data_IF_583180990885
#
_entry.id   IF_583180990885
#
_cell.length_a   1.000
_cell.length_b   1.000
_cell.length_c   1.000
_cell.angle_alpha   90.00
_cell.angle_beta   90.00
_cell.angle_gamma   90.00
#
_symmetry.space_group_name_H-M   'P 1'
#
loop_
_entity.id
_entity.type
_entity.pdbx_description
1 polymer ?
#
# COMPACT_ATOMS: atom_id res chain seq x y z
N UNK A 1 7.23 -13.62 16.29
CA UNK A 1 6.92 -13.52 14.63
C UNK A 1 5.99 -13.69 13.93
N UNK A 2 5.32 -15.11 13.40
CA UNK A 2 3.87 -14.93 13.27
C UNK A 2 2.71 -13.85 13.70
N UNK A 3 2.97 -13.09 14.53
CA UNK A 3 1.58 -12.01 14.72
C UNK A 3 2.04 -10.74 14.43
N UNK A 4 3.21 -10.51 13.84
CA UNK A 4 4.21 -9.67 13.88
C UNK A 4 4.01 -9.20 12.30
N UNK A 5 4.25 -10.80 11.31
CA UNK A 5 3.72 -10.92 9.86
C UNK A 5 2.79 -10.34 9.74
N UNK A 6 1.48 -11.39 10.24
CA UNK A 6 0.11 -11.09 10.17
C UNK A 6 -0.56 -9.59 10.01
N UNK A 7 0.34 -8.96 11.23
CA UNK A 7 -0.06 -7.49 11.40
C UNK A 7 0.64 -6.67 9.95
N UNK A 8 1.88 -7.10 9.93
CA UNK A 8 2.38 -6.30 8.67
C UNK A 8 1.77 -6.32 7.27
N UNK A 9 1.15 -8.02 7.33
CA UNK A 9 0.26 -8.27 5.94
C UNK A 9 -1.28 -7.31 6.23
N UNK A 10 -1.32 -7.56 7.35
CA UNK A 10 -3.17 -6.35 6.92
C UNK A 10 -3.17 -5.02 7.33
N UNK A 11 -1.77 -4.66 8.15
CA UNK A 11 -1.52 -3.22 7.87
C UNK A 11 -1.44 -2.52 6.47
N UNK A 12 -0.38 -3.18 5.93
CA UNK A 12 -0.25 -3.33 4.27
C UNK A 12 -1.47 -3.24 3.51
N UNK A 13 -2.32 -4.31 3.32
CA UNK A 13 -3.82 -4.59 2.49
C UNK A 13 -4.42 -3.37 3.42
N UNK A 14 -4.75 -2.98 4.27
CA UNK A 14 -5.52 -1.48 4.88
C UNK A 14 -5.10 -0.16 4.03
N UNK A 15 -4.00 -0.16 4.19
CA UNK A 15 -2.95 1.12 3.60
C UNK A 15 -3.01 1.34 2.23
N UNK A 16 -2.89 -0.46 1.63
CA UNK A 16 -3.02 -0.26 -0.11
C UNK A 16 -4.49 0.31 -0.23
N UNK A 17 -5.58 -0.41 0.38
CA UNK A 17 -6.87 0.15 -0.03
C UNK A 17 -7.19 1.88 -0.05
N UNK A 18 -6.65 2.47 1.58
CA UNK A 18 -6.57 3.74 1.55
C UNK A 18 -5.79 4.44 0.52
N UNK A 19 -4.83 4.04 -0.25
CA UNK A 19 -3.69 4.73 -1.17
C UNK A 19 -4.09 4.91 -2.34
N UNK A 20 -5.35 3.47 -2.70
CA UNK A 20 -6.59 3.63 -3.86
C UNK A 20 -7.49 4.41 -3.84
N UNK A 21 -7.95 4.47 -2.77
CA UNK A 21 -8.94 5.91 -2.52
C UNK A 21 -8.76 6.96 -2.86
N UNK A 22 -7.60 7.48 -2.12
CA UNK A 22 -7.23 8.85 -2.58
C UNK A 22 -6.69 9.00 -3.58
N UNK A 23 -6.02 7.91 -4.61
CA UNK A 23 -5.34 7.76 -5.67
C UNK A 23 -7.28 8.00 -6.91
N UNK A 24 -7.96 7.38 -6.56
CA UNK A 24 -9.51 7.41 -7.36
C UNK A 24 -10.15 8.89 -7.12
N UNK A 25 -9.73 9.57 -5.78
CA UNK A 25 -10.70 10.56 -5.52
C UNK A 25 -9.75 11.64 -6.27
N UNK A 26 -8.57 11.57 -6.33
CA UNK A 26 -7.55 12.62 -6.59
C UNK A 26 -7.70 13.07 -8.41
N UNK A 27 -8.07 11.66 -9.05
CA UNK A 27 -8.15 10.79 -10.53
C UNK A 27 -9.34 11.89 -10.98
N UNK A 28 -10.10 12.34 -9.96
CA UNK A 28 -11.52 12.68 -10.84
C UNK A 28 -11.10 14.35 -11.75
N UNK A 29 -11.30 14.63 -12.63
CA UNK A 29 -11.51 15.81 -13.44
C UNK A 29 -11.94 16.84 -12.51
N UNK A 30 -11.40 17.76 -12.55
CA UNK A 30 -11.46 19.64 -12.24
C UNK A 30 -12.48 19.47 -13.50
N UNK A 31 -13.92 20.43 -13.26
CA UNK A 31 -14.73 20.88 -14.15
C UNK A 31 -14.05 22.30 -15.08
N UNK A 32 -13.17 23.51 -14.09
CA UNK A 32 -12.27 24.30 -14.50
C UNK A 32 -11.03 24.04 -13.82
N UNK A 33 -10.17 23.50 -14.18
CA UNK A 33 -8.44 23.73 -13.66
C UNK A 33 -7.93 25.20 -13.69
N UNK A 34 -7.80 25.36 -12.94
CA UNK A 34 -6.52 25.94 -13.42
C UNK A 34 -4.99 25.60 -13.22
N UNK A 35 -3.66 26.29 -13.81
CA UNK A 35 -2.81 25.61 -13.61
C UNK A 35 -2.21 25.11 -12.33
N UNK A 36 -2.71 25.76 -11.34
CA UNK A 36 -1.87 25.04 -9.66
C UNK A 36 -2.52 24.14 -9.55
N UNK A 37 -4.01 23.99 -9.77
CA UNK A 37 -4.49 22.89 -9.64
C UNK A 37 -4.18 21.24 -9.97
N UNK A 38 -3.91 21.56 -11.18
CA UNK A 38 -3.42 20.77 -11.97
C UNK A 38 -1.86 19.94 -11.30
N UNK A 39 -0.92 21.07 -10.84
CA UNK A 39 0.25 20.85 -10.83
C UNK A 39 -0.18 20.28 -9.00
N UNK A 40 -1.18 20.49 -8.33
CA UNK A 40 -0.74 19.91 -6.83
C UNK A 40 -1.45 18.48 -7.11
N UNK A 41 -2.73 18.55 -8.06
CA UNK A 41 -3.27 17.12 -8.51
C UNK A 41 -2.31 16.38 -8.75
N UNK A 42 -0.99 16.51 -9.42
CA UNK A 42 -0.01 15.75 -10.27
C UNK A 42 0.95 15.34 -8.98
N UNK A 43 0.88 16.20 -7.78
CA UNK A 43 1.76 15.65 -6.51
C UNK A 43 1.05 14.76 -5.70
N UNK A 44 -0.04 15.33 -5.67
CA UNK A 44 -1.25 14.16 -4.63
C UNK A 44 -0.69 12.82 -5.48
N UNK A 45 -1.15 12.65 -6.45
CA UNK A 45 -1.20 11.30 -7.47
C UNK A 45 -0.38 10.62 -7.55
N UNK A 46 1.24 11.39 -7.33
CA UNK A 46 2.50 11.16 -7.16
C UNK A 46 2.59 10.71 -5.84
N UNK A 47 2.28 11.11 -4.70
CA UNK A 47 2.30 10.98 -3.26
C UNK A 47 1.35 9.50 -2.97
N UNK A 48 0.02 9.44 -4.00
CA UNK A 48 -1.00 8.10 -3.60
C UNK A 48 -0.20 7.15 -4.21
N UNK A 49 0.30 6.99 -5.48
CA UNK A 49 1.22 5.75 -6.04
C UNK A 49 2.66 5.30 -5.25
N UNK A 50 3.00 6.68 -4.51
CA UNK A 50 4.18 6.29 -3.92
C UNK A 50 3.68 5.56 -1.89
N UNK A 51 2.67 5.79 -1.84
CA UNK A 51 2.06 5.06 -0.66
C UNK A 51 1.68 3.44 -0.61
N UNK A 52 0.59 3.27 -2.30
CA UNK A 52 0.59 2.31 -3.06
C UNK A 52 1.93 1.43 -3.33
N UNK A 53 2.99 1.78 -3.56
CA UNK A 53 4.22 1.13 -3.39
C UNK A 53 4.98 0.49 -2.40
N UNK A 54 4.90 1.45 -1.31
CA UNK A 54 5.32 1.15 -0.05
C UNK A 54 4.04 0.12 1.22
N UNK A 55 2.76 0.41 0.46
CA UNK A 55 1.93 -0.39 1.13
C UNK A 55 2.13 -1.73 0.58
N UNK A 56 2.62 -2.12 -0.92
CA UNK A 56 2.30 -3.20 -1.41
C UNK A 56 4.16 -3.94 -1.07
N UNK A 57 4.89 -3.38 -0.65
CA UNK A 57 6.15 -3.76 -0.31
C UNK A 57 6.11 -4.61 1.44
N UNK A 58 5.05 -3.56 2.14
CA UNK A 58 4.48 -3.96 3.47
C UNK A 58 4.02 -5.23 3.66
N UNK A 59 2.82 -5.58 2.58
CA UNK A 59 2.09 -6.91 2.21
C UNK A 59 3.15 -8.22 2.10
N UNK A 60 3.78 -7.56 1.04
CA UNK A 60 5.06 -8.77 0.58
C UNK A 60 5.76 -9.29 1.77
N UNK A 61 5.88 -8.20 2.29
CA UNK A 61 7.47 -8.43 3.44
C UNK A 61 6.42 -9.48 4.60
N UNK A 62 5.05 -9.13 5.26
CA UNK A 62 4.44 -9.66 5.83
C UNK A 62 3.60 -11.11 5.62
N UNK A 63 3.94 -11.54 4.07
CA UNK A 63 3.58 -12.78 3.33
C UNK A 63 4.73 -13.65 3.36
N UNK A 64 5.64 -12.95 2.69
CA UNK A 64 6.67 -13.50 3.17
C UNK A 64 7.26 -14.21 4.42
N UNK A 65 7.15 -13.13 5.11
CA UNK A 65 7.17 -13.80 6.56
C UNK A 65 6.67 -14.85 7.28
N UNK A 66 5.30 -14.87 6.84
CA UNK A 66 4.19 -15.63 7.34
C UNK A 66 4.53 -17.03 6.95
N UNK A 67 4.84 -17.05 5.53
CA UNK A 67 5.00 -18.19 4.78
C UNK A 67 6.59 -19.01 5.01
N UNK A 68 7.48 -18.10 5.31
CA UNK A 68 9.09 -18.62 5.66
C UNK A 68 8.77 -19.59 7.72
N UNK A 69 7.85 -18.42 7.91
CA UNK A 69 7.79 -18.80 9.36
C UNK A 69 6.86 -20.09 9.26
N UNK A 70 5.98 -20.11 8.28
CA UNK A 70 4.82 -21.71 8.07
C UNK A 70 6.16 -23.07 8.24
N UNK A 71 7.32 -22.38 6.67
CA UNK A 71 8.24 -23.34 6.31
C UNK A 71 9.35 -24.41 7.88
N UNK A 72 9.25 -23.09 8.31
CA UNK A 72 10.63 -23.63 9.47
C UNK A 72 10.36 -24.48 10.31
N UNK A 73 8.57 -24.01 10.58
CA UNK A 73 8.11 -25.19 11.47
C UNK A 73 7.84 -26.82 10.92
N UNK A 74 7.25 -26.82 9.53
CA UNK A 74 7.29 -28.03 8.79
C UNK A 74 8.61 -28.97 8.83
N UNK A 75 10.06 -28.22 8.45
CA UNK A 75 11.25 -28.52 8.71
C UNK A 75 11.66 -29.52 9.91
N UNK A 76 11.53 -28.69 11.26
CA UNK A 76 11.44 -28.97 12.76
C UNK A 76 10.60 -30.36 13.28
N UNK A 77 9.77 -30.82 12.50
CA UNK A 77 9.49 -31.40 12.63
C UNK A 77 9.91 -33.22 12.06
#
# INVERSE_FOLDING_TARGET
MRAASVIAAIVGLFSAVFCFLGLAGESLPYQDPTPAMLSAQAEAIRAWQFGLGVSALLSAAGLVGFIRGRASRAAGR
#
